data_IF_272010002452
#
_entry.id   IF_272010002452
#
_cell.length_a   1.000
_cell.length_b   1.000
_cell.length_c   1.000
_cell.angle_alpha   90.00
_cell.angle_beta   90.00
_cell.angle_gamma   90.00
#
_symmetry.space_group_name_H-M   'P 1'
#
loop_
_entity.id
_entity.type
_entity.pdbx_description
1 polymer ?
#
# COMPACT_ATOMS: atom_id res chain seq x y z
N UNK A 1 -10.21 2.79 -12.33
CA UNK A 1 -11.65 2.11 -12.10
C UNK A 1 -12.11 1.45 -12.99
N UNK A 2 -12.13 0.13 -12.15
CA UNK A 2 -12.95 -1.48 -13.56
C UNK A 2 -14.01 -0.46 -14.56
N UNK A 3 -13.58 -0.94 -15.97
CA UNK A 3 -14.63 -0.59 -16.69
C UNK A 3 -14.56 -1.53 -17.89
N UNK A 4 -15.72 -1.69 -17.88
CA UNK A 4 -16.01 -3.12 -19.13
C UNK A 4 -14.38 -4.10 -18.96
N UNK A 5 -14.38 -4.59 -17.84
CA UNK A 5 -13.15 -5.63 -17.86
C UNK A 5 -12.21 -5.48 -17.96
N UNK A 6 -11.90 -3.87 -18.05
CA UNK A 6 -10.24 -3.35 -18.01
C UNK A 6 -10.39 -2.84 -17.00
N UNK A 7 -9.31 -1.95 -16.33
CA UNK A 7 -8.67 -1.48 -15.72
C UNK A 7 -8.16 0.02 -16.46
N UNK A 8 -8.73 1.07 -16.43
CA UNK A 8 -8.46 2.35 -16.54
C UNK A 8 -8.02 3.61 -15.47
N UNK A 9 -7.36 4.21 -16.04
CA UNK A 9 -6.70 5.64 -14.79
C UNK A 9 -7.70 6.94 -15.56
N UNK A 10 -7.95 7.81 -14.25
CA UNK A 10 -8.65 8.06 -13.95
C UNK A 10 -8.34 9.47 -13.25
N UNK A 11 -8.27 10.77 -13.39
CA UNK A 11 -8.21 11.82 -12.39
C UNK A 11 -9.54 12.33 -11.70
N UNK A 12 -9.61 12.15 -10.94
CA UNK A 12 -10.63 12.09 -9.49
C UNK A 12 -11.26 13.46 -9.12
N UNK A 13 -12.43 14.08 -9.00
CA UNK A 13 -13.02 15.19 -8.29
C UNK A 13 -14.02 14.99 -7.29
N UNK A 14 -14.56 15.40 -6.40
CA UNK A 14 -15.52 15.18 -5.68
C UNK A 14 -16.59 16.28 -6.01
N UNK A 15 -18.00 16.07 -6.56
CA UNK A 15 -18.75 17.01 -5.96
C UNK A 15 -19.74 16.57 -5.37
N UNK A 16 -19.43 17.37 -3.88
CA UNK A 16 -20.15 17.23 -2.38
C UNK A 16 -21.63 17.66 -2.78
N UNK A 17 -21.67 18.63 -3.31
CA UNK A 17 -23.15 19.55 -3.39
C UNK A 17 -23.70 18.32 -4.21
N UNK A 18 -23.97 18.02 -5.41
CA UNK A 18 -24.29 16.90 -6.13
C UNK A 18 -24.16 15.54 -5.96
N UNK A 19 -23.20 15.42 -4.98
CA UNK A 19 -22.56 13.66 -4.35
C UNK A 19 -22.68 12.83 -5.81
N UNK A 20 -21.49 13.66 -6.51
CA UNK A 20 -21.15 12.86 -7.86
C UNK A 20 -19.60 12.91 -7.75
N UNK A 21 -19.32 12.04 -8.28
CA UNK A 21 -17.59 11.77 -8.62
C UNK A 21 -16.83 12.00 -10.17
N UNK A 22 -16.58 13.15 -10.36
CA UNK A 22 -16.11 13.43 -11.52
C UNK A 22 -14.96 12.64 -12.16
N UNK A 23 -14.84 11.91 -12.99
CA UNK A 23 -13.61 10.94 -13.52
C UNK A 23 -13.27 11.88 -14.88
N UNK A 24 -11.90 12.35 -14.54
CA UNK A 24 -11.31 12.50 -16.15
C UNK A 24 -10.48 11.66 -16.77
N UNK A 25 -10.86 10.62 -18.17
CA UNK A 25 -9.96 9.93 -18.83
C UNK A 25 -9.28 11.12 -19.65
N UNK A 26 -7.54 11.17 -18.65
CA UNK A 26 -6.72 11.94 -19.68
C UNK A 26 -6.38 11.52 -21.30
N UNK A 27 -6.54 10.02 -21.56
CA UNK A 27 -5.66 9.97 -22.49
C UNK A 27 -7.39 9.83 -23.71
N UNK A 28 -8.35 10.32 -23.56
CA UNK A 28 -9.47 10.45 -23.99
C UNK A 28 -10.03 11.79 -23.99
N UNK A 29 -9.64 12.85 -22.97
CA UNK A 29 -9.65 13.63 -22.83
C UNK A 29 -11.55 14.45 -22.55
N UNK A 30 -11.96 12.78 -21.66
CA UNK A 30 -13.03 12.71 -21.63
C UNK A 30 -13.82 12.83 -20.02
N UNK A 31 -14.77 13.52 -19.99
CA UNK A 31 -15.73 13.61 -18.72
C UNK A 31 -16.68 12.38 -18.00
N UNK A 32 -16.35 11.52 -16.91
CA UNK A 32 -17.27 10.74 -16.91
C UNK A 32 -18.18 11.03 -15.13
N UNK A 33 -19.22 11.26 -15.05
CA UNK A 33 -19.47 11.52 -13.70
C UNK A 33 -20.67 10.10 -13.05
N UNK A 34 -19.93 10.00 -11.91
CA UNK A 34 -20.70 8.52 -11.06
C UNK A 34 -21.54 8.99 -9.76
N UNK A 35 -22.82 8.95 -10.80
CA UNK A 35 -23.91 9.43 -9.31
C UNK A 35 -23.60 8.51 -8.28
N UNK A 36 -23.33 8.68 -6.81
CA UNK A 36 -23.16 7.98 -5.55
C UNK A 36 -24.43 8.24 -5.03
N UNK A 37 -25.53 8.71 -5.20
CA UNK A 37 -26.27 9.01 -4.00
C UNK A 37 -27.67 9.59 -4.72
N UNK A 38 -28.81 10.25 -4.23
CA UNK A 38 -30.16 11.17 -4.36
C UNK A 38 -29.34 12.93 -4.35
N UNK A 39 -29.42 13.25 -5.80
CA UNK A 39 -28.99 14.57 -5.99
C UNK A 39 -29.78 15.77 -5.10
N UNK A 40 -30.60 15.05 -4.70
CA UNK A 40 -31.91 16.05 -4.01
C UNK A 40 -31.28 16.31 -2.05
N UNK A 41 -31.08 17.46 -2.29
CA UNK A 41 -30.37 17.90 -1.11
C UNK A 41 -30.97 17.93 0.51
N UNK A 42 -31.98 16.87 0.21
CA UNK A 42 -33.08 16.92 1.48
C UNK A 42 -33.17 15.51 2.05
N UNK A 43 -32.28 14.58 1.60
CA UNK A 43 -32.22 13.03 2.27
C UNK A 43 -31.20 13.01 2.97
N UNK A 44 -30.84 12.73 4.08
CA UNK A 44 -30.09 11.82 4.61
C UNK A 44 -29.55 10.41 3.85
N UNK A 45 -28.64 10.31 3.30
CA UNK A 45 -28.49 9.30 2.21
C UNK A 45 -27.92 8.59 3.07
N UNK A 46 -27.51 7.29 3.82
CA UNK A 46 -26.55 6.45 4.33
C UNK A 46 -26.41 5.58 3.23
N UNK A 47 -26.92 5.34 2.35
CA UNK A 47 -26.82 3.90 1.45
C UNK A 47 -25.95 4.20 0.52
N UNK A 48 -24.65 4.74 1.07
CA UNK A 48 -23.27 4.28 0.11
C UNK A 48 -22.99 3.31 0.55
N UNK A 49 -22.82 2.03 -0.52
CA UNK A 49 -22.06 0.95 -0.21
C UNK A 49 -20.57 0.77 -0.43
N UNK A 50 -19.71 0.68 0.76
CA UNK A 50 -18.41 0.96 0.57
C UNK A 50 -17.37 -0.57 0.83
N UNK A 51 -16.99 -1.18 -0.22
CA UNK A 51 -16.49 -2.18 0.53
C UNK A 51 -15.03 -2.72 -0.11
N UNK A 52 -14.28 -2.35 1.05
CA UNK A 52 -12.61 -3.01 1.05
C UNK A 52 -12.25 -4.29 0.28
N UNK A 53 -10.97 -4.65 -0.67
CA UNK A 53 -10.36 -5.45 -1.00
C UNK A 53 -9.36 -5.53 -1.26
N UNK A 54 -8.39 -6.58 -1.58
CA UNK A 54 -7.55 -6.56 -1.67
C UNK A 54 -7.10 -7.29 -3.02
N UNK A 55 -6.24 -6.41 -4.14
CA UNK A 55 -6.01 -7.55 -5.47
C UNK A 55 -4.82 -7.50 -6.00
N UNK A 56 -4.27 -8.42 -5.51
CA UNK A 56 -3.21 -9.07 -5.98
C UNK A 56 -3.06 -9.50 -7.37
N UNK A 57 -2.43 -8.53 -8.38
CA UNK A 57 -2.05 -9.04 -9.69
C UNK A 57 -0.72 -9.86 -9.86
N UNK A 58 -0.41 -10.95 -10.00
CA UNK A 58 0.28 -11.65 -10.01
C UNK A 58 1.11 -11.85 -11.56
N UNK A 59 0.03 -12.01 -12.44
CA UNK A 59 0.21 -12.40 -13.89
C UNK A 59 1.03 -11.20 -14.35
N UNK A 60 0.45 -10.19 -14.21
CA UNK A 60 0.54 -9.17 -15.47
C UNK A 60 1.77 -8.11 -14.84
N UNK A 61 1.23 -7.55 -14.02
CA UNK A 61 2.25 -6.60 -13.24
C UNK A 61 3.61 -6.70 -12.19
N UNK A 62 2.67 -7.86 -10.98
CA UNK A 62 2.79 -8.54 -10.25
C UNK A 62 2.87 -7.07 -9.23
N UNK A 63 1.12 -6.57 -8.84
CA UNK A 63 0.85 -5.62 -8.26
C UNK A 63 0.04 -6.03 -7.12
N UNK A 64 0.49 -4.99 -5.75
CA UNK A 64 -0.32 -5.21 -4.59
C UNK A 64 -1.80 -4.02 -4.80
N UNK A 65 -2.88 -4.06 -5.18
CA UNK A 65 -3.74 -2.79 -5.54
C UNK A 65 -4.67 -3.11 -4.11
N UNK A 66 -4.87 -2.05 -3.61
CA UNK A 66 -5.54 -1.55 -2.47
C UNK A 66 -7.42 -0.92 -3.32
N UNK A 67 -7.83 -1.89 -3.05
CA UNK A 67 -9.27 -1.87 -3.81
C UNK A 67 -10.77 -1.38 -3.33
N UNK A 68 -11.44 -1.13 -3.71
CA UNK A 68 -12.99 -0.43 -3.27
C UNK A 68 -13.73 -0.59 -4.29
N UNK A 69 -14.76 -1.52 -3.51
CA UNK A 69 -16.15 -1.45 -4.40
C UNK A 69 -17.32 -0.44 -3.64
N UNK A 70 -17.56 0.32 -5.11
CA UNK A 70 -18.54 1.41 -4.51
C UNK A 70 -20.00 0.86 -4.98
N UNK A 71 -21.06 0.88 -4.69
CA UNK A 71 -22.54 0.33 -4.53
C UNK A 71 -22.88 -0.49 -5.16
N UNK A 72 -21.80 -1.77 -4.78
CA UNK A 72 -21.44 -3.04 -5.67
C UNK A 72 -21.08 -3.36 -7.23
N UNK A 73 -20.90 -2.25 -7.48
CA UNK A 73 -21.13 -1.88 -8.73
C UNK A 73 -19.93 -1.62 -9.64
N UNK A 74 -18.88 -0.36 -8.90
CA UNK A 74 -18.08 0.74 -9.31
C UNK A 74 -16.76 -0.05 -8.63
N UNK A 75 -15.98 -0.72 -9.36
CA UNK A 75 -14.64 -1.00 -9.13
C UNK A 75 -13.35 0.08 -8.69
N UNK A 76 -12.65 0.47 -8.05
CA UNK A 76 -11.82 1.50 -7.52
C UNK A 76 -10.37 0.37 -7.12
N UNK A 77 -9.38 1.15 -7.86
CA UNK A 77 -7.74 0.23 -6.90
C UNK A 77 -7.12 1.78 -6.96
N UNK A 78 -5.92 1.03 -5.95
CA UNK A 78 -5.06 2.57 -5.98
C UNK A 78 -3.49 1.87 -5.67
N UNK A 79 -2.46 2.35 -5.54
CA UNK A 79 -1.50 2.01 -5.51
C UNK A 79 -1.43 1.89 -4.00
N UNK A 80 -1.76 2.89 -3.11
CA UNK A 80 -1.61 2.75 -2.00
C UNK A 80 -2.73 2.64 -0.64
N UNK A 81 -2.40 2.26 0.18
CA UNK A 81 -3.97 1.98 1.09
C UNK A 81 -3.91 3.32 1.13
N UNK A 82 -3.57 4.26 1.87
CA UNK A 82 -3.78 5.77 1.67
C UNK A 82 -4.87 6.55 0.79
N UNK A 83 -4.92 6.21 -0.02
CA UNK A 83 -5.38 6.89 -1.28
C UNK A 83 -6.70 5.95 -1.34
N UNK A 84 -6.58 4.38 -1.21
CA UNK A 84 -8.26 3.71 -1.32
C UNK A 84 -8.86 4.25 0.20
N UNK A 85 -8.03 4.70 1.51
CA UNK A 85 -9.05 5.10 2.88
C UNK A 85 -9.43 6.61 2.53
N UNK A 86 -8.57 7.67 1.70
CA UNK A 86 -9.23 8.90 1.62
C UNK A 86 -10.07 8.90 0.67
N UNK A 87 -10.29 8.19 -0.81
CA UNK A 87 -11.43 8.06 -1.54
C UNK A 87 -12.50 7.21 -0.98
N UNK A 88 -12.69 6.42 0.18
CA UNK A 88 -13.52 5.53 0.80
C UNK A 88 -14.23 7.14 1.64
N UNK A 89 -13.45 7.92 2.25
CA UNK A 89 -13.53 8.98 3.19
C UNK A 89 -14.14 10.04 2.58
N UNK A 90 -13.92 10.54 1.55
CA UNK A 90 -14.45 11.22 0.76
C UNK A 90 -15.69 11.14 -0.12
N UNK A 91 -15.88 9.68 0.16
CA UNK A 91 -17.33 9.18 -0.60
C UNK A 91 -18.38 9.01 1.01
N UNK A 92 -17.77 9.03 1.88
CA UNK A 92 -18.46 8.66 3.30
C UNK A 92 -18.79 10.17 3.45
N UNK A 93 -18.13 11.34 3.17
CA UNK A 93 -18.49 12.52 4.48
C UNK A 93 -18.75 13.38 3.75
N UNK A 94 -19.49 14.21 3.94
CA UNK A 94 -20.58 15.28 2.95
C UNK A 94 -19.18 16.17 3.37
N UNK A 95 -18.15 16.54 2.73
CA UNK A 95 -17.28 17.82 3.35
C UNK A 95 -17.88 19.29 3.07
N UNK A 96 -18.42 19.02 2.23
CA UNK A 96 -19.37 20.73 1.64
C UNK A 96 -20.05 21.29 2.78
N UNK A 97 -20.13 20.62 3.97
CA UNK A 97 -21.03 21.00 4.99
C UNK A 97 -20.09 21.27 6.14
N UNK A 98 -19.06 21.03 6.38
CA UNK A 98 -18.63 20.51 7.78
C UNK A 98 -19.29 19.57 8.35
N UNK A 99 -20.39 18.76 7.54
CA UNK A 99 -21.42 17.86 8.24
C UNK A 99 -20.78 16.27 8.07
N UNK A 100 -20.11 15.65 9.23
CA UNK A 100 -20.05 13.89 8.95
C UNK A 100 -21.34 13.50 8.91
N UNK A 101 -22.12 12.98 7.61
CA UNK A 101 -23.03 12.07 7.88
C UNK A 101 -22.35 10.84 8.16
N UNK A 102 -22.01 10.55 9.08
CA UNK A 102 -21.82 9.17 9.34
C UNK A 102 -21.32 8.90 10.67
N UNK A 103 -21.37 8.18 11.28
CA UNK A 103 -20.63 7.60 12.47
C UNK A 103 -19.26 7.35 12.10
N UNK A 104 -17.88 8.37 12.42
CA UNK A 104 -16.94 8.52 12.37
C UNK A 104 -15.76 7.91 13.28
N UNK A 105 -16.04 6.82 13.20
CA UNK A 105 -14.99 5.97 13.97
C UNK A 105 -13.92 6.27 13.84
N UNK A 106 -13.21 6.42 14.99
CA UNK A 106 -11.27 6.71 15.25
C UNK A 106 -10.98 5.66 16.28
N UNK A 107 -9.89 5.63 15.59
CA UNK A 107 -8.93 4.37 16.26
C UNK A 107 -7.81 4.60 16.18
N UNK A 108 -7.26 4.41 18.32
CA UNK A 108 -6.10 5.37 18.44
C UNK A 108 -4.74 4.52 18.42
N UNK A 109 -4.94 3.82 17.43
CA UNK A 109 -2.67 3.06 17.49
C UNK A 109 -2.42 4.15 16.89
N UNK A 110 -2.29 4.54 15.75
CA UNK A 110 -1.44 5.20 14.44
C UNK A 110 -2.22 6.44 13.45
N UNK A 111 -3.86 6.09 13.65
CA UNK A 111 -4.22 7.08 12.66
C UNK A 111 -5.50 7.38 12.63
N UNK A 112 -6.43 8.69 12.67
CA UNK A 112 -7.76 8.65 12.99
C UNK A 112 -8.62 8.16 11.24
N UNK A 113 -9.14 7.03 11.44
CA UNK A 113 -9.53 6.73 10.66
C UNK A 113 -11.02 6.92 10.42
N UNK A 114 -11.83 7.07 9.47
CA UNK A 114 -13.36 7.43 9.17
C UNK A 114 -14.38 5.77 8.36
N UNK A 115 -15.15 5.36 9.63
CA UNK A 115 -15.82 4.81 8.54
C UNK A 115 -17.36 4.95 8.76
N UNK A 116 -17.85 5.57 7.41
CA UNK A 116 -19.66 5.12 7.36
C UNK A 116 -20.47 4.53 7.65
N UNK A 117 -21.35 4.40 8.57
CA UNK A 117 -22.23 3.62 9.02
C UNK A 117 -23.37 4.20 9.20
N UNK A 118 -24.42 3.38 8.02
CA UNK A 118 -25.58 3.66 8.34
C UNK A 118 -26.59 3.50 9.89
N UNK A 119 -26.75 4.16 10.47
CA UNK A 119 -27.09 3.79 11.60
C UNK A 119 -28.88 3.83 11.73
N UNK A 120 -29.51 3.58 11.04
CA UNK A 120 -30.71 2.74 10.83
C UNK A 120 -30.83 1.23 10.62
N UNK A 121 -29.65 1.31 9.87
CA UNK A 121 -29.94 -0.51 9.30
C UNK A 121 -27.77 -0.83 9.70
N UNK A 122 -27.82 -0.47 10.39
CA UNK A 122 -26.17 -0.99 10.88
C UNK A 122 -26.64 -1.37 12.23
N UNK A 123 -26.40 -2.47 13.00
CA UNK A 123 -26.64 -2.61 14.52
C UNK A 123 -25.11 -2.15 15.08
N UNK A 124 -24.93 -2.36 16.55
CA UNK A 124 -23.22 -2.15 16.77
C UNK A 124 -22.29 -3.65 16.24
N UNK A 125 -22.77 -4.72 16.43
CA UNK A 125 -22.62 -6.19 16.14
C UNK A 125 -21.61 -5.90 15.22
N UNK A 126 -22.95 -5.36 13.46
CA UNK A 126 -22.94 -4.91 12.12
C UNK A 126 -21.30 -4.16 12.36
N UNK A 127 -21.76 -3.33 12.90
CA UNK A 127 -20.41 -2.25 12.62
C UNK A 127 -19.14 -2.75 13.60
N UNK A 128 -19.27 -3.17 14.60
CA UNK A 128 -17.91 -4.01 15.04
C UNK A 128 -17.41 -4.78 13.91
N UNK A 129 -18.14 -5.61 13.47
CA UNK A 129 -18.11 -6.65 12.63
C UNK A 129 -16.79 -6.10 11.00
N UNK A 130 -17.47 -4.89 10.52
CA UNK A 130 -17.32 -4.26 9.49
C UNK A 130 -16.23 -3.48 10.20
N UNK A 131 -15.23 -3.00 11.04
CA UNK A 131 -14.44 -2.57 11.14
C UNK A 131 -13.06 -3.49 11.58
N UNK A 132 -13.80 -4.33 12.09
CA UNK A 132 -12.60 -5.49 12.32
C UNK A 132 -12.44 -6.22 10.65
N UNK A 133 -13.38 -6.32 10.06
CA UNK A 133 -12.97 -6.84 8.41
C UNK A 133 -12.16 -6.05 7.99
N UNK A 134 -12.58 -4.14 8.04
CA UNK A 134 -11.69 -3.36 7.37
C UNK A 134 -10.40 -3.07 7.70
N UNK A 135 -9.69 -3.36 8.95
CA UNK A 135 -8.82 -3.02 9.64
C UNK A 135 -8.08 -4.40 9.19
N UNK A 136 -8.49 -5.73 9.21
CA UNK A 136 -7.71 -6.49 8.72
C UNK A 136 -7.53 -6.67 7.12
N UNK A 137 -8.16 -6.07 6.14
CA UNK A 137 -7.93 -6.03 4.81
C UNK A 137 -6.94 -4.57 5.22
N UNK A 138 -6.50 -3.56 5.54
CA UNK A 138 -5.79 -2.83 5.63
C UNK A 138 -4.37 -3.30 6.40
N UNK A 139 -4.02 -4.17 7.25
CA UNK A 139 -2.69 -4.67 7.65
C UNK A 139 -2.14 -5.72 7.16
N UNK A 140 -3.36 -6.68 6.30
CA UNK A 140 -2.86 -7.70 4.99
C UNK A 140 -2.17 -7.01 4.20
N UNK A 141 -2.74 -5.73 3.85
CA UNK A 141 -2.08 -4.76 2.74
C UNK A 141 -0.81 -4.74 3.45
N UNK A 142 -0.43 -3.95 4.34
CA UNK A 142 0.52 -3.29 4.66
C UNK A 142 1.52 -4.47 5.02
N UNK A 143 0.98 -5.22 5.91
CA UNK A 143 2.47 -5.84 6.83
C UNK A 143 1.93 -7.48 6.16
N UNK A 144 0.94 -7.76 5.47
CA UNK A 144 0.63 -9.09 5.35
C UNK A 144 0.03 -10.26 6.45
N UNK A 145 -0.35 -9.16 7.61
CA UNK A 145 -0.74 -9.75 8.70
C UNK A 145 -2.55 -9.88 8.34
N UNK A 146 -3.23 -10.93 8.94
CA UNK A 146 -4.24 -10.95 8.64
C UNK A 146 -5.17 -12.41 9.45
N UNK A 147 -4.00 -12.50 10.83
CA UNK A 147 -4.75 -13.64 11.92
C UNK A 147 -4.90 -12.73 13.04
N UNK A 148 -6.17 -12.47 13.86
CA UNK A 148 -6.45 -11.75 14.85
C UNK A 148 -6.10 -11.89 16.02
N UNK A 149 -5.19 -11.11 16.57
CA UNK A 149 -4.82 -11.92 18.34
C UNK A 149 -5.18 -10.74 18.82
N UNK A 150 -6.06 -9.70 19.05
CA UNK A 150 -6.52 -9.06 19.89
C UNK A 150 -7.45 -7.98 19.07
N UNK A 151 -8.64 -7.63 20.20
CA UNK A 151 -9.43 -6.62 19.44
C UNK A 151 -10.46 -6.02 21.00
N UNK A 152 -9.72 -5.34 21.10
CA UNK A 152 -10.18 -4.96 22.21
C UNK A 152 -11.62 -3.44 22.35
N UNK A 153 -12.38 -3.58 22.95
CA UNK A 153 -13.37 -2.01 22.53
C UNK A 153 -13.23 -1.40 24.17
N UNK A 154 -13.42 -0.35 24.14
CA UNK A 154 -12.99 0.68 25.58
C UNK A 154 -14.01 1.60 25.64
N UNK A 155 -15.54 1.00 26.22
CA UNK A 155 -16.71 1.77 25.97
C UNK A 155 -16.59 3.41 27.04
N UNK A 156 -15.71 2.76 28.19
CA UNK A 156 -15.44 4.07 28.84
C UNK A 156 -15.22 5.53 27.92
N UNK A 157 -14.34 4.92 27.00
CA UNK A 157 -13.91 5.73 25.75
C UNK A 157 -14.47 6.15 24.83
N UNK A 158 -15.49 5.67 24.49
CA UNK A 158 -15.85 6.23 23.18
C UNK A 158 -17.07 7.57 23.78
N UNK A 159 -17.46 8.34 22.47
CA UNK A 159 -17.61 9.54 22.15
C UNK A 159 -18.64 9.58 21.57
N UNK A 160 -20.24 9.99 21.60
CA UNK A 160 -20.43 9.25 23.12
C UNK A 160 -20.39 8.59 23.55
N UNK A 161 -20.81 8.60 24.85
CA UNK A 161 -20.41 7.13 25.91
C UNK A 161 -21.15 6.07 25.41
N UNK A 162 -21.25 4.75 25.20
CA UNK A 162 -22.32 3.91 25.03
C UNK A 162 -22.30 2.77 26.53
N UNK A 163 -22.75 2.78 26.71
CA UNK A 163 -23.39 1.92 28.16
C UNK A 163 -22.46 0.24 28.04
N UNK A 164 -22.04 -0.24 28.46
CA UNK A 164 -21.13 -0.99 28.76
C UNK A 164 -22.32 -2.76 28.56
N UNK A 165 -23.53 -2.12 29.24
CA UNK A 165 -24.39 -3.31 28.77
C UNK A 165 -25.05 -3.77 27.73
N UNK A 166 -24.11 -3.07 25.96
CA UNK A 166 -24.65 -3.17 25.02
C UNK A 166 -23.98 -4.11 24.54
N UNK A 167 -22.75 -4.80 25.27
CA UNK A 167 -21.56 -5.45 24.35
C UNK A 167 -21.89 -6.58 23.46
N UNK A 168 -22.82 -7.27 23.35
CA UNK A 168 -23.13 -8.24 22.15
C UNK A 168 -24.75 -8.31 21.80
N UNK A 169 -25.19 -6.55 21.73
CA UNK A 169 -26.41 -6.99 21.61
C UNK A 169 -26.41 -6.29 19.81
N UNK A 170 -27.83 -6.86 18.98
CA UNK A 170 -28.08 -6.83 17.96
C UNK A 170 -28.88 -5.22 18.02
N UNK A 171 -28.88 -4.43 19.20
CA UNK A 171 -29.22 -3.34 18.67
C UNK A 171 -28.57 -2.01 17.71
N UNK A 172 -29.77 -1.69 16.84
CA UNK A 172 -29.33 -0.53 15.85
C UNK A 172 -28.30 0.59 16.55
N UNK A 173 -27.31 0.89 15.93
CA UNK A 173 -26.80 2.36 16.07
C UNK A 173 -27.54 3.53 16.65
N UNK A 174 -28.99 3.51 15.69
CA UNK A 174 -30.23 4.64 15.73
C UNK A 174 -30.48 4.29 16.90
N UNK A 175 -30.80 3.29 17.69
CA UNK A 175 -31.60 3.21 19.32
C UNK A 175 -30.36 3.35 20.38
N UNK A 176 -28.93 3.35 19.98
CA UNK A 176 -27.82 3.49 20.80
C UNK A 176 -27.44 5.23 20.81
N UNK A 177 -27.76 5.75 19.57
CA UNK A 177 -27.39 7.15 19.43
C UNK A 177 -28.65 8.41 19.57
N UNK A 178 -30.46 8.40 19.11
CA UNK A 178 -30.97 8.72 18.68
C UNK A 178 -31.67 9.59 19.67
N UNK A 179 -30.94 9.52 21.04
CA UNK A 179 -30.80 10.80 22.13
C UNK A 179 -29.77 11.49 22.86
N UNK A 180 -28.30 11.59 21.58
CA UNK A 180 -27.80 12.66 21.55
C UNK A 180 -27.68 13.74 20.67
N UNK A 181 -27.48 14.94 21.24
CA UNK A 181 -27.80 16.21 20.18
C UNK A 181 -26.96 16.08 18.61
N UNK A 182 -28.38 16.50 17.77
CA UNK A 182 -27.50 16.66 16.64
C UNK A 182 -27.73 14.98 15.49
N UNK A 183 -28.64 14.33 16.46
CA UNK A 183 -28.37 13.07 15.77
C UNK A 183 -29.60 13.08 14.69
N UNK A 184 -29.30 12.50 13.32
CA UNK A 184 -28.31 11.31 12.93
C UNK A 184 -27.01 12.21 12.77
N UNK A 185 -26.87 13.42 12.66
CA UNK A 185 -25.06 13.88 11.84
C UNK A 185 -24.37 14.00 13.19
N UNK A 186 -24.23 13.15 13.82
CA UNK A 186 -22.91 13.38 15.26
C UNK A 186 -21.73 11.89 14.25
N UNK A 187 -20.44 12.90 15.52
CA UNK A 187 -19.44 12.06 15.04
C UNK A 187 -19.32 11.59 16.30
N UNK A 188 -19.17 9.81 16.19
CA UNK A 188 -18.71 9.41 16.84
C UNK A 188 -17.81 8.31 17.11
N UNK A 189 -16.72 8.93 18.23
CA UNK A 189 -15.65 8.24 18.42
C UNK A 189 -15.35 6.60 19.00
N UNK A 190 -14.92 5.76 18.47
CA UNK A 190 -15.05 4.45 19.23
C UNK A 190 -13.65 3.77 19.63
N UNK A 191 -12.76 4.02 20.69
CA UNK A 191 -11.86 3.47 20.79
C UNK A 191 -11.12 1.77 20.85
N UNK A 192 -10.86 1.44 19.84
CA UNK A 192 -10.89 -0.11 19.70
C UNK A 192 -9.25 -0.45 19.65
N UNK A 193 -8.74 -1.14 20.54
CA UNK A 193 -7.53 -1.99 20.37
C UNK A 193 -7.44 -2.95 19.72
N UNK A 194 -6.65 -3.59 18.38
CA UNK A 194 -6.35 -4.28 17.92
C UNK A 194 -5.32 -4.60 17.70
N UNK A 195 -4.80 -5.92 17.52
CA UNK A 195 -3.78 -6.62 16.94
C UNK A 195 -3.82 -7.86 15.69
N UNK A 196 -2.89 -7.85 14.73
CA UNK A 196 -3.02 -8.72 13.86
C UNK A 196 -1.53 -9.06 13.73
N UNK A 197 -1.24 -10.80 13.37
CA UNK A 197 -0.21 -11.47 13.25
C UNK A 197 0.10 -12.15 11.76
N UNK A 198 1.20 -11.82 11.15
CA UNK A 198 1.26 -13.26 9.98
C UNK A 198 0.67 -14.48 10.29
N UNK A 199 -0.08 -15.37 9.86
CA UNK A 199 -0.28 -16.88 10.22
C UNK A 199 0.78 -17.54 10.28
N UNK A 200 1.04 -18.39 11.03
CA UNK A 200 2.47 -19.12 11.46
C UNK A 200 2.64 -20.17 9.94
N UNK A 201 1.60 -20.16 8.72
CA UNK A 201 1.25 -20.93 8.01
C UNK A 201 2.02 -20.40 6.61
N UNK A 202 2.70 -18.85 6.83
CA UNK A 202 2.60 -18.22 5.64
C UNK A 202 4.05 -17.38 6.50
N UNK A 203 4.31 -18.01 7.44
CA UNK A 203 5.83 -17.40 7.97
C UNK A 203 6.44 -18.45 7.44
N UNK A 204 8.15 -18.32 7.61
CA UNK A 204 9.62 -19.41 6.67
C UNK A 204 10.20 -18.90 7.98
N UNK A 205 10.55 -20.04 8.59
CA UNK A 205 11.87 -20.63 9.17
C UNK A 205 12.67 -19.86 8.87
N UNK A 206 13.83 -19.28 9.55
CA UNK A 206 15.03 -18.90 9.00
C UNK A 206 15.87 -20.14 9.02
N UNK A 207 15.90 -21.19 9.58
CA UNK A 207 16.34 -22.03 9.09
C UNK A 207 17.09 -22.66 7.51
N UNK A 208 17.76 -21.83 7.48
CA UNK A 208 18.68 -22.20 5.86
C UNK A 208 18.93 -23.01 5.12
N UNK A 209 19.00 -24.18 5.91
CA UNK A 209 19.58 -25.67 5.54
C UNK A 209 18.62 -26.24 4.63
N UNK A 210 17.19 -25.55 3.97
CA UNK A 210 16.65 -26.44 3.07
C UNK A 210 16.31 -25.37 1.89
N UNK A 211 17.23 -24.65 1.23
CA UNK A 211 16.89 -24.14 -0.20
C UNK A 211 16.87 -25.53 -1.24
N UNK A 212 15.84 -25.06 -2.24
CA UNK A 212 15.43 -25.81 -2.93
C UNK A 212 17.12 -26.17 -4.01
N UNK A 213 17.33 -27.28 -4.47
CA UNK A 213 18.97 -27.41 -4.84
C UNK A 213 18.60 -27.40 -6.39
N UNK A 214 19.20 -26.51 -7.00
CA UNK A 214 19.62 -25.92 -8.30
C UNK A 214 18.42 -26.65 -9.76
N UNK A 215 17.80 -27.32 -9.59
CA UNK A 215 17.43 -28.55 -10.40
C UNK A 215 15.87 -27.85 -11.31
N UNK A 216 15.12 -27.33 -10.80
CA UNK A 216 14.14 -26.26 -11.53
C UNK A 216 13.90 -25.10 -12.32
N UNK A 217 15.05 -24.44 -12.06
CA UNK A 217 15.05 -23.37 -12.69
C UNK A 217 16.04 -23.01 -13.44
N UNK A 218 15.88 -22.99 -14.66
CA UNK A 218 16.91 -23.08 -16.06
C UNK A 218 17.27 -21.89 -15.86
N UNK A 219 18.23 -21.78 -14.69
CA UNK A 219 19.10 -20.63 -14.39
C UNK A 219 20.62 -21.33 -14.09
N UNK A 220 21.40 -20.82 -14.73
CA UNK A 220 22.84 -21.75 -13.98
C UNK A 220 23.11 -20.85 -13.23
N UNK A 221 22.97 -21.27 -12.16
CA UNK A 221 23.76 -20.53 -10.86
C UNK A 221 25.33 -20.59 -10.69
N UNK A 222 25.52 -19.82 -10.68
CA UNK A 222 27.34 -20.21 -9.94
C UNK A 222 27.02 -20.57 -8.64
N UNK A 223 27.63 -21.55 -8.20
CA UNK A 223 27.35 -22.00 -6.50
C UNK A 223 28.55 -21.18 -5.74
N UNK A 224 28.57 -19.90 -5.61
CA UNK A 224 29.27 -19.43 -4.29
C UNK A 224 29.66 -19.90 -3.35
N UNK A 225 30.66 -21.10 -3.34
CA UNK A 225 31.23 -21.98 -2.20
C UNK A 225 31.38 -21.19 -0.78
N UNK A 226 31.67 -19.12 -1.03
CA UNK A 226 32.01 -18.84 -0.42
C UNK A 226 30.94 -17.99 0.78
N UNK A 227 30.67 -17.95 2.01
CA UNK A 227 29.89 -17.62 2.74
C UNK A 227 29.73 -15.80 2.16
N UNK A 228 28.89 -15.60 1.90
CA UNK A 228 28.42 -14.08 1.46
C UNK A 228 29.46 -13.48 2.79
N UNK A 229 30.42 -12.68 2.33
CA UNK A 229 31.01 -11.62 3.19
C UNK A 229 29.59 -10.54 3.51
N UNK A 230 28.86 -10.56 5.07
CA UNK A 230 27.85 -9.44 5.08
C UNK A 230 28.50 -8.00 4.47
N UNK A 231 28.00 -7.50 3.95
CA UNK A 231 28.06 -6.21 2.79
C UNK A 231 27.02 -5.02 3.89
N UNK A 232 28.23 -4.01 4.71
CA UNK A 232 27.24 -3.36 5.82
C UNK A 232 26.14 -2.16 4.83
N UNK A 233 26.43 -2.36 3.59
CA UNK A 233 25.92 -1.29 3.02
C UNK A 233 24.97 -1.28 2.55
N UNK A 234 23.56 -2.55 2.81
CA UNK A 234 22.33 -3.04 2.87
C UNK A 234 21.60 -2.90 4.39
N UNK A 235 22.66 -2.60 5.46
CA UNK A 235 22.15 -2.27 6.51
C UNK A 235 22.04 -1.01 7.64
N UNK A 236 23.89 -0.19 6.65
CA UNK A 236 24.00 1.53 7.51
C UNK A 236 23.33 2.30 6.74
N UNK A 237 21.92 2.27 6.75
CA UNK A 237 21.66 3.27 5.91
C UNK A 237 21.66 4.51 6.63
N UNK A 238 22.62 5.30 6.07
CA UNK A 238 22.77 6.87 6.31
C UNK A 238 21.63 7.64 5.24
N UNK A 239 20.54 7.41 5.28
CA UNK A 239 19.74 8.06 4.54
C UNK A 239 19.75 9.64 4.28
N UNK A 240 20.65 9.94 5.40
CA UNK A 240 20.52 11.23 5.52
C UNK A 240 21.30 12.45 4.70
N UNK A 241 22.25 11.38 4.30
CA UNK A 241 23.61 11.70 2.95
C UNK A 241 23.10 11.26 1.24
N UNK A 242 22.34 10.91 1.82
CA UNK A 242 21.12 10.62 0.29
C UNK A 242 20.14 11.52 0.25
N UNK A 243 20.05 12.87 0.04
CA UNK A 243 19.05 13.61 -1.08
C UNK A 243 17.82 12.71 -1.13
N UNK A 244 16.67 13.18 -0.95
CA UNK A 244 15.82 12.07 -1.61
C UNK A 244 15.54 12.55 -2.90
N UNK A 245 16.16 11.52 -3.62
CA UNK A 245 16.53 11.04 -5.28
C UNK A 245 15.04 10.57 -5.77
N UNK A 246 13.94 11.57 -6.19
CA UNK A 246 12.65 10.72 -6.75
C UNK A 246 12.83 9.89 -7.54
N UNK A 247 12.66 8.58 -7.00
CA UNK A 247 11.61 7.66 -7.90
C UNK A 247 13.05 7.03 -9.32
N UNK A 248 14.02 7.37 -9.38
CA UNK A 248 14.37 7.07 -10.89
C UNK A 248 15.78 5.91 -10.12
N UNK A 249 15.80 4.90 -10.69
CA UNK A 249 17.10 4.09 -10.32
C UNK A 249 18.06 4.30 -10.78
N UNK A 250 17.88 5.09 -11.77
CA UNK A 250 18.78 5.52 -12.71
C UNK A 250 19.70 6.81 -11.98
N UNK A 251 19.02 7.65 -11.38
CA UNK A 251 18.85 9.02 -10.26
C UNK A 251 19.85 8.62 -9.42
N UNK A 252 19.46 7.36 -8.88
CA UNK A 252 20.66 6.64 -7.35
C UNK A 252 21.55 6.02 -8.04
N UNK A 253 21.67 5.15 -8.87
CA UNK A 253 22.92 4.49 -9.78
C UNK A 253 23.82 5.63 -10.12
N UNK A 254 23.49 7.01 -10.45
CA UNK A 254 24.38 7.54 -11.13
C UNK A 254 25.27 8.43 -9.95
N UNK A 255 24.07 9.01 -9.00
CA UNK A 255 24.83 8.99 -7.57
C UNK A 255 26.09 8.32 -7.08
N UNK A 256 25.38 6.87 -6.85
CA UNK A 256 26.63 6.01 -6.47
C UNK A 256 27.95 6.12 -7.69
N UNK A 257 27.88 6.43 -8.49
CA UNK A 257 29.15 6.04 -9.75
C UNK A 257 29.64 7.69 -9.58
N UNK A 258 28.84 8.67 -9.70
CA UNK A 258 29.83 9.87 -9.33
C UNK A 258 30.38 9.97 -7.67
N UNK A 259 29.79 9.14 -6.84
CA UNK A 259 30.90 9.20 -5.07
C UNK A 259 31.85 7.85 -5.01
N UNK A 260 32.03 7.63 -6.62
CA UNK A 260 33.33 6.50 -6.95
C UNK A 260 32.82 5.17 -6.64
N UNK A 261 31.73 4.85 -5.94
CA UNK A 261 31.33 3.72 -6.05
C UNK A 261 31.11 2.53 -6.86
N UNK A 262 31.59 2.51 -8.56
CA UNK A 262 30.85 1.91 -9.65
C UNK A 262 31.53 0.59 -9.42
N UNK A 263 32.65 0.37 -8.68
CA UNK A 263 33.01 -0.70 -7.90
C UNK A 263 32.70 -2.13 -7.63
N UNK A 264 31.12 -1.33 -6.69
CA UNK A 264 30.46 -1.89 -5.70
C UNK A 264 29.47 -2.53 -6.74
N UNK A 265 29.02 -1.67 -7.93
CA UNK A 265 27.88 -1.97 -8.49
C UNK A 265 28.48 -3.05 -9.55
N UNK A 266 29.62 -2.88 -9.67
CA UNK A 266 30.71 -4.04 -10.88
C UNK A 266 31.16 -4.59 -10.10
N UNK A 267 31.53 -6.28 -10.85
CA UNK A 267 32.25 -7.08 -9.95
C UNK A 267 33.70 -7.03 -10.70
N UNK A 268 34.39 -6.16 -10.26
CA UNK A 268 35.68 -6.20 -10.77
C UNK A 268 36.81 -6.48 -10.45
N UNK A 269 37.57 -7.76 -11.22
CA UNK A 269 38.46 -8.89 -10.52
C UNK A 269 40.03 -8.06 -11.52
N UNK A 270 40.69 -7.07 -10.27
CA UNK A 270 41.60 -6.59 -10.79
C UNK A 270 42.82 -6.43 -9.32
N UNK A 271 44.02 -6.79 -10.14
CA UNK A 271 44.66 -6.55 -8.82
C UNK A 271 46.07 -5.13 -9.21
N UNK A 272 45.74 -4.50 -10.37
CA UNK A 272 46.77 -3.05 -10.17
C UNK A 272 45.65 -2.22 -10.61
N UNK A 273 46.11 -0.66 -9.89
CA UNK A 273 45.49 0.46 -9.58
C UNK A 273 44.94 0.97 -11.30
N UNK A 274 45.69 0.65 -12.03
CA UNK A 274 45.95 1.32 -13.48
C UNK A 274 45.36 0.71 -14.23
N UNK A 275 45.05 -0.54 -14.31
CA UNK A 275 43.72 -1.64 -14.82
C UNK A 275 42.60 -1.33 -14.50
N UNK A 276 42.07 -1.27 -12.92
CA UNK A 276 40.79 -0.90 -12.59
C UNK A 276 40.64 0.43 -13.17
N UNK A 277 41.24 1.60 -12.98
CA UNK A 277 40.82 3.23 -13.54
C UNK A 277 40.49 2.84 -15.06
N UNK A 278 40.89 2.30 -15.88
CA UNK A 278 40.72 1.90 -17.49
C UNK A 278 39.54 1.33 -17.65
N UNK A 279 38.91 0.32 -16.68
CA UNK A 279 37.90 -0.56 -16.35
C UNK A 279 37.16 0.39 -16.29
N UNK A 280 37.05 0.97 -15.33
CA UNK A 280 35.95 2.24 -14.93
C UNK A 280 35.62 2.86 -15.47
N UNK A 281 36.79 4.01 -16.19
CA UNK A 281 36.18 4.37 -17.32
C UNK A 281 35.23 3.43 -18.76
N UNK A 282 35.58 2.73 -19.35
CA UNK A 282 35.53 1.63 -19.93
C UNK A 282 34.12 1.14 -19.89
N UNK A 283 33.48 1.57 -18.31
CA UNK A 283 32.01 0.87 -17.97
C UNK A 283 31.17 2.27 -17.99
N UNK A 284 31.44 2.89 -17.69
CA UNK A 284 30.99 4.60 -17.53
C UNK A 284 30.95 4.54 -18.75
N UNK A 285 31.70 4.60 -20.16
CA UNK A 285 31.35 5.12 -21.29
C UNK A 285 29.82 3.99 -21.62
N UNK A 286 30.30 2.75 -21.44
CA UNK A 286 29.06 1.81 -22.07
C UNK A 286 27.92 1.86 -21.23
N UNK A 287 27.88 2.28 -20.17
CA UNK A 287 26.35 3.03 -19.16
C UNK A 287 26.28 4.24 -19.88
N UNK A 288 26.63 4.78 -20.37
CA UNK A 288 26.77 6.40 -21.21
C UNK A 288 26.28 8.00 -19.92
N UNK A 289 27.67 7.12 -18.92
CA UNK A 289 27.39 8.13 -17.49
C UNK A 289 28.14 9.20 -17.79
N UNK A 290 27.76 10.65 -17.40
CA UNK A 290 28.17 11.74 -17.99
C UNK A 290 27.80 12.56 -16.49
N UNK A 291 28.52 13.22 -15.59
CA UNK A 291 29.17 13.45 -14.83
C UNK A 291 28.49 15.10 -14.46
N UNK A 292 28.05 15.36 -15.23
CA UNK A 292 26.93 16.98 -15.61
C UNK A 292 25.53 16.59 -15.63
N UNK A 293 25.30 15.17 -16.17
CA UNK A 293 23.46 15.32 -16.55
C UNK A 293 23.17 14.52 -15.31
N UNK A 294 21.52 14.76 -14.88
CA UNK A 294 21.39 14.09 -13.58
C UNK A 294 20.51 12.42 -13.76
N UNK A 295 21.44 11.54 -14.58
CA UNK A 295 21.39 10.59 -14.37
C UNK A 295 20.32 9.80 -15.99
N UNK A 296 18.91 10.50 -16.13
CA UNK A 296 18.81 10.13 -17.38
C UNK A 296 18.87 9.80 -18.10
N UNK A 297 19.78 9.44 -18.73
CA UNK A 297 20.69 8.60 -20.33
C UNK A 297 21.28 7.80 -19.49
N UNK A 298 21.27 7.17 -17.88
CA UNK A 298 22.07 6.24 -17.69
C UNK A 298 21.85 4.75 -17.94
N UNK A 299 22.28 3.85 -19.01
CA UNK A 299 21.84 2.72 -19.42
C UNK A 299 21.94 1.71 -18.26
N UNK A 300 20.86 1.10 -17.59
CA UNK A 300 20.82 -0.13 -16.72
C UNK A 300 21.10 -1.21 -17.98
N UNK A 301 21.79 -2.46 -17.59
CA UNK A 301 23.15 -3.38 -18.08
C UNK A 301 22.80 -4.15 -16.97
N UNK A 302 22.62 -5.54 -16.77
CA UNK A 302 22.90 -6.23 -15.71
C UNK A 302 24.33 -7.08 -15.98
N UNK A 303 24.59 -7.15 -17.32
CA UNK A 303 25.64 -7.73 -17.77
C UNK A 303 27.10 -6.79 -17.94
N UNK A 304 26.92 -5.54 -16.73
CA UNK A 304 27.71 -4.51 -16.60
C UNK A 304 27.93 -4.04 -15.10
N UNK A 305 26.24 -4.05 -14.51
CA UNK A 305 26.35 -3.64 -13.28
C UNK A 305 25.47 -4.84 -13.22
N UNK A 306 26.50 -5.40 -12.57
CA UNK A 306 26.65 -7.06 -11.55
C UNK A 306 25.21 -6.95 -10.41
N UNK A 307 25.18 -5.83 -9.75
CA UNK A 307 24.03 -5.76 -9.07
C UNK A 307 22.93 -5.81 -9.39
N UNK A 308 22.64 -5.17 -10.15
CA UNK A 308 21.53 -5.30 -10.95
C UNK A 308 21.11 -7.12 -11.41
N UNK A 309 21.65 -7.88 -11.73
CA UNK A 309 21.31 -8.90 -11.30
C UNK A 309 21.32 -9.71 -10.25
N UNK A 310 21.96 -9.58 -9.50
CA UNK A 310 22.03 -9.59 -8.08
C UNK A 310 20.19 -9.25 -7.73
N UNK A 311 20.08 -8.28 -7.81
CA UNK A 311 18.57 -7.44 -7.32
C UNK A 311 17.23 -7.97 -8.16
N UNK A 312 17.82 -8.68 -9.12
CA UNK A 312 16.64 -9.55 -9.86
C UNK A 312 16.21 -10.70 -9.40
N UNK A 313 17.87 -11.71 -8.96
CA UNK A 313 17.88 -12.74 -8.54
C UNK A 313 16.97 -12.52 -7.03
N UNK A 314 17.34 -12.09 -6.57
CA UNK A 314 16.67 -11.06 -4.92
C UNK A 314 15.29 -11.03 -5.17
N UNK A 315 15.00 -10.18 -6.14
CA UNK A 315 13.62 -9.92 -6.57
C UNK A 315 13.19 -11.32 -6.69
N UNK A 316 13.32 -11.89 -7.21
CA UNK A 316 12.39 -13.32 -7.75
C UNK A 316 12.89 -14.81 -6.93
N UNK A 317 13.69 -14.92 -5.99
CA UNK A 317 13.89 -15.46 -4.79
C UNK A 317 12.26 -15.97 -4.13
N UNK A 318 12.28 -17.26 -3.91
CA UNK A 318 11.02 -18.14 -3.98
C UNK A 318 10.68 -17.82 -2.38
N UNK A 319 11.33 -16.93 -1.36
CA UNK A 319 11.10 -16.36 -0.53
C UNK A 319 10.61 -15.46 -0.66
N UNK A 320 10.32 -14.41 -2.01
CA UNK A 320 9.73 -13.28 -2.21
C UNK A 320 8.31 -13.68 -2.82
N UNK A 321 8.61 -14.88 -3.59
CA UNK A 321 7.31 -15.48 -3.50
C UNK A 321 5.92 -16.21 -2.75
N UNK A 322 6.98 -16.13 -1.27
CA UNK A 322 6.10 -17.01 -0.35
C UNK A 322 5.90 -15.66 0.55
N UNK A 323 6.60 -14.37 0.42
CA UNK A 323 6.11 -13.36 1.17
C UNK A 323 4.79 -12.74 0.40
N UNK A 324 4.45 -12.87 -0.60
CA UNK A 324 3.41 -12.57 -1.45
C UNK A 324 4.04 -11.50 -2.52
N UNK A 325 3.81 -11.20 -3.59
CA UNK A 325 3.92 -10.68 -4.35
C UNK A 325 3.42 -9.89 -5.37
N UNK A 326 3.51 -8.51 -5.09
CA UNK A 326 4.53 -7.89 -5.19
C UNK A 326 5.19 -7.57 -3.79
N UNK A 327 6.58 -7.55 -4.11
CA UNK A 327 7.37 -7.28 -2.67
C UNK A 327 7.75 -5.24 -3.82
N UNK A 328 7.29 -4.65 -3.04
CA UNK A 328 7.95 -3.27 -3.34
C UNK A 328 9.42 -3.03 -3.13
N UNK A 329 9.79 -1.98 -3.97
CA UNK A 329 11.27 -2.43 -3.75
C UNK A 329 12.06 -1.98 -2.54
N UNK A 330 10.97 -1.03 -1.82
CA UNK A 330 11.71 -0.54 -0.33
C UNK A 330 11.24 -1.91 0.99
N UNK A 331 10.22 -3.16 0.53
CA UNK A 331 10.19 -4.31 1.20
C UNK A 331 11.42 -5.06 0.61
N UNK A 332 12.24 -4.56 -0.16
CA UNK A 332 13.72 -5.40 -0.11
C UNK A 332 14.79 -4.56 0.30
N UNK A 333 15.04 -3.12 -0.09
CA UNK A 333 16.18 -2.67 0.38
C UNK A 333 15.31 -2.44 1.59
#
# INVERSE_FOLDING_TARGET
MLSNGKWKDYESAFDYEHRTIMLFDQNKLKIKSLQLGNPNKSSLEFNVSIQWYNHIDIIETHAKWACLILNHTWHFRTSFVLDRDDLSNCISVNESKNMKMSLSIICELLNYYTWPLNPYSTTFKQGIQHIKHNLQMRDHFIDGTDELILFEYKFDKCRPAISSKINDSDVLLHDIYKHFSHYPIIQVYWEIKYAFIVPYKRTIGIERNNLPKNGELDIEFIPSNQKTKFNPLLYECDLNKLKMIGDSTNKLLHEVIKNDHLNDLATLQHTNKTEKDKLCENIKRQISYNEENDGDELILNDKILTILNELKILYHDDIHKQMGYPLQLWDIC
#
